data_IF_415868998085
#
_entry.id   IF_415868998085
#
_cell.length_a   1.000
_cell.length_b   1.000
_cell.length_c   1.000
_cell.angle_alpha   90.00
_cell.angle_beta   90.00
_cell.angle_gamma   90.00
#
_symmetry.space_group_name_H-M   'P 1'
#
loop_
_entity.id
_entity.type
_entity.pdbx_description
1 polymer ?
#
# COMPACT_ATOMS: atom_id res chain seq x y z
N UNK A 1 -13.37 -16.73 3.01
CA UNK A 1 -12.42 -17.70 1.53
C UNK A 1 -12.00 -19.07 2.34
N UNK A 2 -12.57 -20.27 1.84
CA UNK A 2 -12.31 -21.65 2.66
C UNK A 2 -10.94 -21.86 2.13
N UNK A 3 -9.75 -21.53 2.88
CA UNK A 3 -8.36 -21.85 2.82
C UNK A 3 -8.08 -23.53 2.81
N UNK A 4 -8.54 -24.75 3.10
CA UNK A 4 -8.32 -25.75 3.06
C UNK A 4 -9.05 -26.55 1.41
N UNK A 5 -10.18 -25.45 1.09
CA UNK A 5 -10.77 -25.96 -0.08
C UNK A 5 -9.79 -25.59 -1.02
N UNK A 6 -9.32 -24.44 -1.12
CA UNK A 6 -8.41 -23.43 -1.96
C UNK A 6 -7.25 -24.51 -2.28
N UNK A 7 -6.73 -25.00 -0.88
CA UNK A 7 -4.99 -25.64 -1.07
C UNK A 7 -5.48 -26.94 -1.85
N UNK A 8 -6.54 -27.32 -1.70
CA UNK A 8 -6.91 -29.00 -2.26
C UNK A 8 -6.81 -29.28 -3.59
N UNK A 9 -7.96 -28.14 -3.88
CA UNK A 9 -8.14 -27.71 -5.04
C UNK A 9 -6.74 -27.95 -6.01
N UNK A 10 -5.72 -26.75 -5.20
CA UNK A 10 -4.17 -26.41 -6.18
C UNK A 10 -3.58 -27.48 -6.07
N UNK A 11 -3.28 -28.60 -4.56
CA UNK A 11 -2.69 -29.51 -4.74
C UNK A 11 -3.33 -30.35 -5.33
N UNK A 12 -4.31 -30.99 -5.87
CA UNK A 12 -5.11 -31.80 -6.47
C UNK A 12 -4.59 -31.43 -7.99
N UNK A 13 -4.53 -29.87 -8.43
CA UNK A 13 -4.09 -30.10 -10.01
C UNK A 13 -2.64 -30.30 -10.09
N UNK A 14 -1.83 -29.87 -8.98
CA UNK A 14 -0.46 -29.95 -8.92
C UNK A 14 -0.20 -31.52 -9.15
N UNK A 15 -0.90 -32.30 -8.62
CA UNK A 15 -0.54 -33.83 -8.47
C UNK A 15 -0.03 -33.85 -6.89
N UNK A 16 0.96 -33.12 -6.22
CA UNK A 16 0.95 -33.03 -4.91
C UNK A 16 0.85 -32.43 -3.93
N UNK A 17 0.93 -32.52 -2.69
CA UNK A 17 1.44 -31.69 -1.70
C UNK A 17 1.59 -30.50 -1.48
N UNK A 18 1.55 -29.47 -1.41
CA UNK A 18 2.69 -27.83 -1.25
C UNK A 18 2.40 -27.90 0.05
N UNK A 19 3.68 -27.78 1.12
CA UNK A 19 3.38 -27.79 2.26
C UNK A 19 3.43 -26.29 2.88
N UNK A 20 3.59 -25.15 2.01
CA UNK A 20 3.69 -23.29 2.06
C UNK A 20 2.60 -23.25 1.66
N UNK A 21 1.57 -23.79 0.93
CA UNK A 21 0.63 -23.40 0.15
C UNK A 21 -0.47 -22.91 1.42
N UNK A 22 -0.92 -23.79 2.38
CA UNK A 22 -1.89 -23.06 3.27
C UNK A 22 -1.57 -21.67 4.12
N UNK A 23 -0.35 -21.53 4.29
CA UNK A 23 0.34 -20.76 4.95
C UNK A 23 0.36 -19.50 4.36
N UNK A 24 0.62 -19.74 2.73
CA UNK A 24 0.53 -18.26 2.08
C UNK A 24 -0.97 -18.01 1.58
N UNK A 25 -1.88 -19.02 1.41
CA UNK A 25 -3.59 -18.91 1.43
C UNK A 25 -3.64 -17.65 3.11
N UNK A 26 -2.97 -18.26 4.08
CA UNK A 26 -3.57 -17.66 4.90
C UNK A 26 -3.15 -16.46 5.78
N UNK A 27 -1.85 -16.04 4.72
CA UNK A 27 -1.31 -14.74 4.95
C UNK A 27 -2.21 -13.98 3.66
N UNK A 28 -2.29 -14.29 2.78
CA UNK A 28 -3.00 -13.53 1.90
C UNK A 28 -4.44 -13.25 2.20
N UNK A 29 -5.08 -14.26 2.99
CA UNK A 29 -6.32 -14.25 3.60
C UNK A 29 -6.48 -12.58 4.80
N UNK A 30 -5.36 -12.82 5.36
CA UNK A 30 -5.27 -12.05 6.77
C UNK A 30 -5.11 -10.49 5.93
N UNK A 31 -4.40 -10.48 4.52
CA UNK A 31 -4.57 -9.30 3.84
C UNK A 31 -5.40 -8.62 3.41
N UNK A 32 -6.03 -9.35 2.62
CA UNK A 32 -7.63 -9.19 2.32
C UNK A 32 -8.37 -8.58 2.58
N UNK A 33 -8.89 -9.89 4.04
CA UNK A 33 -9.58 -9.31 5.68
C UNK A 33 -9.29 -7.93 5.73
N UNK A 34 -8.50 -7.52 5.85
CA UNK A 34 -7.87 -5.75 6.16
C UNK A 34 -8.69 -5.07 4.95
N UNK A 35 -9.70 -4.23 5.90
CA UNK A 35 -10.98 -3.29 4.77
C UNK A 35 -9.42 -2.12 4.85
N UNK A 36 -9.58 -1.73 3.33
CA UNK A 36 -8.56 -0.80 2.40
C UNK A 36 -9.36 0.57 2.69
N UNK A 37 -8.75 1.43 3.81
CA UNK A 37 -9.83 2.19 3.91
C UNK A 37 -9.40 3.89 2.70
N UNK A 38 -9.97 4.57 2.52
CA UNK A 38 -10.40 5.36 1.64
C UNK A 38 -8.74 6.25 1.97
N UNK A 39 -8.26 6.79 2.63
CA UNK A 39 -7.17 7.21 3.47
C UNK A 39 -5.57 6.44 2.57
N UNK A 40 -5.64 5.62 3.06
CA UNK A 40 -5.13 4.31 3.12
C UNK A 40 -5.08 3.95 1.02
N UNK A 41 -5.66 4.29 0.48
CA UNK A 41 -5.82 4.16 -1.23
C UNK A 41 -5.88 5.58 -1.56
N UNK A 42 -5.51 6.09 -1.24
CA UNK A 42 -5.25 7.62 -1.59
C UNK A 42 -3.86 8.37 -1.17
N UNK A 43 -3.41 7.50 -0.11
CA UNK A 43 -1.33 7.57 -0.06
C UNK A 43 -0.53 6.90 -0.87
N UNK A 44 -1.16 5.48 -1.64
CA UNK A 44 -0.72 4.58 -2.85
C UNK A 44 -1.33 5.49 -3.95
N UNK A 45 -2.37 5.78 -4.37
CA UNK A 45 -2.29 6.60 -5.59
C UNK A 45 -1.62 7.88 -5.72
N UNK A 46 -1.71 8.91 -4.21
CA UNK A 46 -0.63 9.97 -4.81
C UNK A 46 0.86 9.42 -5.08
N UNK A 47 1.34 8.45 -4.89
CA UNK A 47 2.74 8.27 -4.91
C UNK A 47 2.79 6.96 -6.19
N UNK A 48 2.01 6.18 -6.62
CA UNK A 48 1.78 5.70 -8.05
C UNK A 48 1.73 6.82 -9.15
N UNK A 49 0.55 8.08 -8.85
CA UNK A 49 0.83 8.98 -10.18
C UNK A 49 2.28 9.37 -10.39
N UNK A 50 2.62 9.79 -8.71
CA UNK A 50 3.40 10.39 -9.06
C UNK A 50 5.22 9.51 -9.66
N UNK A 51 4.91 8.64 -9.47
CA UNK A 51 5.96 7.38 -10.12
C UNK A 51 7.25 7.26 -9.16
N UNK A 52 6.92 7.39 -7.80
CA UNK A 52 8.33 7.90 -7.05
C UNK A 52 8.67 6.03 -6.12
N UNK A 53 9.02 6.03 -5.53
CA UNK A 53 9.36 4.95 -4.75
C UNK A 53 8.98 5.36 -2.85
N UNK A 54 8.79 4.33 -2.08
CA UNK A 54 7.92 5.24 -0.92
C UNK A 54 8.92 5.95 -0.23
N UNK A 55 10.63 5.64 -0.45
CA UNK A 55 11.55 6.67 -0.11
C UNK A 55 11.66 8.02 -0.26
N UNK A 56 11.51 8.06 -1.62
CA UNK A 56 11.58 9.27 -2.78
C UNK A 56 10.56 9.91 -1.91
N UNK A 57 9.22 9.99 -2.28
CA UNK A 57 7.54 9.71 -2.20
C UNK A 57 7.92 10.27 -0.65
N UNK A 58 7.93 10.04 0.14
CA UNK A 58 8.47 10.36 2.00
C UNK A 58 9.02 11.65 1.98
N UNK A 59 10.47 11.48 1.61
CA UNK A 59 11.10 12.95 1.08
C UNK A 59 10.65 14.03 0.86
N UNK A 60 10.57 13.68 -0.25
CA UNK A 60 9.17 14.71 -1.32
C UNK A 60 8.16 15.67 -0.04
N UNK A 61 7.75 15.06 0.38
CA UNK A 61 6.60 14.87 1.56
C UNK A 61 6.71 15.77 2.82
N UNK A 62 7.90 15.75 2.96
CA UNK A 62 8.68 15.69 4.52
C UNK A 62 8.30 14.97 5.36
N UNK A 63 7.87 13.80 5.60
CA UNK A 63 7.54 12.70 6.23
C UNK A 63 8.59 11.47 6.58
N UNK A 64 9.12 10.75 7.49
CA UNK A 64 9.80 9.71 7.52
C UNK A 64 9.15 8.64 6.60
N UNK A 65 10.17 7.81 6.34
CA UNK A 65 9.42 6.63 5.02
C UNK A 65 8.84 5.49 5.76
N UNK A 66 8.79 5.36 7.31
CA UNK A 66 8.50 4.11 8.29
C UNK A 66 6.58 4.64 8.45
N UNK A 67 6.66 6.29 8.09
CA UNK A 67 5.30 6.89 8.41
C UNK A 67 4.89 6.51 7.33
N UNK A 68 5.55 6.40 6.30
CA UNK A 68 4.27 5.99 4.84
C UNK A 68 4.48 4.67 4.66
N UNK A 69 4.93 3.89 5.55
CA UNK A 69 4.29 2.52 5.00
C UNK A 69 3.37 2.49 6.00
N UNK A 70 3.41 2.90 7.37
CA UNK A 70 2.35 2.68 8.05
C UNK A 70 1.39 3.13 7.63
N UNK A 71 0.72 4.33 7.24
CA UNK A 71 -0.42 4.74 6.22
C UNK A 71 -0.74 3.82 4.73
N UNK A 72 0.36 3.68 4.43
CA UNK A 72 0.41 2.37 2.62
C UNK A 72 -0.85 1.27 3.25
N UNK A 73 -0.28 0.69 4.64
CA UNK A 73 -0.25 -0.40 5.44
C UNK A 73 -1.96 -0.07 5.80
N UNK A 74 -2.35 0.61 6.27
CA UNK A 74 -3.49 1.06 7.16
C UNK A 74 -3.35 1.15 8.84
N UNK A 75 -1.88 0.92 8.93
CA UNK A 75 -1.72 1.06 10.48
C UNK A 75 -2.48 2.57 11.37
N UNK A 76 -2.03 3.65 10.82
CA UNK A 76 -2.37 5.01 10.69
C UNK A 76 -2.52 5.41 9.67
N UNK A 77 -3.89 6.24 10.00
CA UNK A 77 -4.46 7.25 8.90
C UNK A 77 -3.50 8.26 9.01
N UNK A 78 -3.16 9.36 7.62
CA UNK A 78 -2.78 10.62 7.68
C UNK A 78 -3.58 11.74 8.48
N UNK A 79 -3.01 12.74 8.31
CA UNK A 79 -4.29 14.23 9.08
C UNK A 79 -4.66 14.48 8.23
N UNK A 80 -5.40 15.62 8.21
CA UNK A 80 -6.72 16.15 7.21
C UNK A 80 -5.63 16.82 6.36
N UNK A 81 -4.49 17.85 6.89
CA UNK A 81 -3.81 18.30 6.08
C UNK A 81 -3.10 17.78 4.85
N UNK A 82 -2.19 16.22 5.60
CA UNK A 82 -1.80 15.48 4.52
C UNK A 82 -2.48 15.19 3.29
N UNK A 83 -4.20 14.42 3.68
CA UNK A 83 -5.01 14.18 2.71
C UNK A 83 -5.60 14.81 2.02
N UNK A 84 -4.99 16.49 2.21
CA UNK A 84 -5.87 17.28 1.35
C UNK A 84 -3.81 17.51 0.08
N UNK A 85 -3.34 17.50 0.79
CA UNK A 85 -1.79 17.53 -0.05
C UNK A 85 -2.06 16.29 -1.18
N UNK A 86 -2.55 15.03 -0.28
CA UNK A 86 -2.51 14.06 -1.22
C UNK A 86 -3.79 13.90 -2.45
N UNK A 87 -4.25 14.35 -2.48
CA UNK A 87 -5.42 15.29 -3.03
C UNK A 87 -5.02 15.92 -3.64
N UNK A 88 -4.25 16.69 -3.89
CA UNK A 88 -3.92 17.64 -4.73
C UNK A 88 -2.50 17.48 -5.68
N UNK A 89 -1.58 16.70 -5.22
CA UNK A 89 -0.89 15.55 -5.62
C UNK A 89 -1.53 15.00 -7.24
N UNK A 90 -2.43 14.25 -6.57
CA UNK A 90 -3.43 12.94 -7.70
C UNK A 90 -3.59 13.83 -8.41
N UNK A 91 -4.14 14.90 -8.48
CA UNK A 91 -4.71 15.91 -9.61
C UNK A 91 -3.55 16.30 -10.24
N UNK A 92 -2.49 17.22 -9.45
CA UNK A 92 -1.24 17.81 -10.23
C UNK A 92 -0.50 17.17 -10.05
N UNK A 93 0.40 16.17 -10.00
CA UNK A 93 1.60 15.22 -9.84
C UNK A 93 2.86 16.01 -9.74
N UNK A 94 2.48 17.24 -10.82
CA UNK A 94 4.10 17.92 -11.16
C UNK A 94 4.42 18.95 -9.55
N UNK A 95 3.01 18.73 -9.06
CA UNK A 95 3.65 19.72 -7.67
C UNK A 95 4.57 19.08 -6.52
N UNK A 96 5.30 17.52 -6.86
CA UNK A 96 6.38 16.60 -6.15
C UNK A 96 7.61 17.35 -6.68
N UNK A 97 8.00 18.33 -7.41
CA UNK A 97 8.42 19.23 -7.92
C UNK A 97 9.00 19.97 -7.64
N UNK A 98 7.57 20.87 -6.84
CA UNK A 98 7.59 22.07 -5.93
C UNK A 98 8.10 21.79 -4.66
N UNK A 99 7.52 20.84 -4.29
CA UNK A 99 7.42 20.45 -2.81
C UNK A 99 9.24 19.77 -2.85
N UNK A 100 10.00 19.25 -3.81
CA UNK A 100 11.19 19.05 -3.75
C UNK A 100 12.41 20.26 -3.49
N UNK A 101 11.60 21.29 -4.11
CA UNK A 101 12.71 22.83 -4.43
C UNK A 101 12.19 23.57 -3.06
N UNK A 102 10.98 23.26 -2.59
CA UNK A 102 11.00 24.20 -0.87
C UNK A 102 11.76 23.47 -0.16
N UNK A 103 11.82 21.95 0.06
CA UNK A 103 12.53 21.16 1.28
C UNK A 103 13.92 21.31 1.07
N UNK A 104 14.30 22.15 0.81
CA UNK A 104 15.52 22.94 1.16
C UNK A 104 15.95 23.86 1.84
#
# INVERSE_FOLDING_TARGET
MNIEKIARAIEADAGEPLPDLRQALEEAKAHVGRVTTPEQMLVRQAREVSGMSQSTFAARIGTPVATLRDWEQGRFAPSGAVLCLLRLIIKHPELTAELAASAR
#
